data_IF_590809246849
#
_entry.id   IF_590809246849
#
_cell.length_a   1.000
_cell.length_b   1.000
_cell.length_c   1.000
_cell.angle_alpha   90.00
_cell.angle_beta   90.00
_cell.angle_gamma   90.00
#
_symmetry.space_group_name_H-M   'P 1'
#
loop_
_entity.id
_entity.type
_entity.pdbx_description
1 polymer ?
#
# COMPACT_ATOMS: atom_id res chain seq x y z
N UNK A 1 4.98 1.59 -24.67
CA UNK A 1 3.12 0.81 -24.13
C UNK A 1 2.65 1.80 -23.36
N UNK A 2 3.13 3.10 -22.49
CA UNK A 2 2.49 4.10 -21.92
C UNK A 2 1.18 4.95 -22.81
N UNK A 3 1.17 4.62 -23.69
CA UNK A 3 0.46 6.04 -24.88
C UNK A 3 -0.71 5.10 -25.38
N UNK A 4 -0.77 3.46 -25.02
CA UNK A 4 -1.90 2.79 -25.51
C UNK A 4 -2.43 2.47 -24.78
N UNK A 5 -2.77 2.10 -23.49
CA UNK A 5 -3.48 2.27 -22.49
C UNK A 5 -4.17 3.27 -21.94
N UNK A 6 -5.10 3.90 -22.22
CA UNK A 6 -5.40 4.99 -21.73
C UNK A 6 -7.30 4.39 -21.52
N UNK A 7 -7.46 2.90 -20.87
CA UNK A 7 -8.71 2.42 -20.72
C UNK A 7 -9.11 2.58 -19.52
N UNK A 8 -9.80 4.12 -19.71
CA UNK A 8 -10.23 4.29 -18.05
C UNK A 8 -10.82 3.39 -17.11
N UNK A 9 -11.67 2.95 -17.60
CA UNK A 9 -12.52 1.60 -17.25
C UNK A 9 -11.35 0.16 -16.82
N UNK A 10 -10.45 0.01 -17.55
CA UNK A 10 -9.53 -1.05 -17.05
C UNK A 10 -9.23 -0.68 -15.44
N UNK A 11 -8.61 1.24 -15.41
CA UNK A 11 -8.13 1.17 -14.34
C UNK A 11 -9.13 1.79 -13.45
N UNK A 12 -10.28 1.90 -13.42
CA UNK A 12 -11.79 1.63 -12.39
C UNK A 12 -12.00 0.79 -12.07
N UNK A 13 -11.89 -0.28 -12.62
CA UNK A 13 -11.99 -1.64 -12.36
C UNK A 13 -10.82 -2.19 -11.53
N UNK A 14 -9.36 -1.87 -11.88
CA UNK A 14 -8.90 -1.87 -10.58
C UNK A 14 -8.79 -1.28 -9.23
N UNK A 15 -9.07 -0.11 -9.53
CA UNK A 15 -9.63 0.71 -8.06
C UNK A 15 -10.77 -0.13 -7.67
N UNK A 16 -11.75 -0.50 -8.10
CA UNK A 16 -13.15 -0.38 -7.46
C UNK A 16 -12.86 -2.07 -6.67
N UNK A 17 -12.25 -3.06 -7.69
CA UNK A 17 -11.60 -4.57 -6.97
C UNK A 17 -10.73 -4.26 -6.05
N UNK A 18 -9.53 -3.15 -5.74
CA UNK A 18 -8.87 -3.14 -4.70
C UNK A 18 -9.84 -2.34 -3.47
N UNK A 19 -10.46 -1.57 -3.97
CA UNK A 19 -11.55 -1.04 -2.72
C UNK A 19 -12.09 -2.07 -2.03
N UNK A 20 -12.94 -3.02 -2.93
CA UNK A 20 -13.77 -3.73 -2.37
C UNK A 20 -12.64 -4.93 -1.08
N UNK A 21 -11.72 -5.17 -1.73
CA UNK A 21 -10.88 -5.89 -1.27
C UNK A 21 -10.19 -5.43 0.01
N UNK A 22 -10.21 -4.42 0.69
CA UNK A 22 -9.34 -3.56 1.80
C UNK A 22 -10.94 -3.78 2.44
N UNK A 23 -12.30 -3.50 1.87
CA UNK A 23 -13.44 -3.17 2.89
C UNK A 23 -13.74 -4.71 3.37
N UNK A 24 -13.42 -5.61 2.52
CA UNK A 24 -13.14 -7.49 3.03
C UNK A 24 -12.74 -7.65 4.40
N UNK A 25 -10.98 -6.82 3.96
CA UNK A 25 -10.57 -7.23 4.41
C UNK A 25 -9.93 -6.66 6.26
N UNK A 26 -10.59 -4.90 5.97
CA UNK A 26 -10.75 -4.38 7.21
C UNK A 26 -11.96 -4.89 7.89
N UNK A 27 -13.47 -5.21 7.24
CA UNK A 27 -14.27 -5.70 8.07
C UNK A 27 -13.66 -6.77 8.58
N UNK A 28 -13.02 -8.14 8.09
CA UNK A 28 -13.05 -9.42 8.72
C UNK A 28 -12.26 -9.41 10.29
N UNK A 29 -11.28 -8.06 9.84
CA UNK A 29 -10.44 -7.73 11.43
C UNK A 29 -11.16 -7.11 11.91
N UNK A 30 -12.09 -6.07 12.27
CA UNK A 30 -12.96 -5.56 12.78
C UNK A 30 -14.18 -6.59 13.32
N UNK A 31 -14.70 -7.49 12.60
CA UNK A 31 -15.53 -8.61 13.28
C UNK A 31 -14.87 -9.41 14.18
N UNK A 32 -13.60 -9.71 14.09
CA UNK A 32 -12.77 -10.50 14.77
C UNK A 32 -12.47 -11.92 14.18
N UNK A 33 -13.01 -12.31 13.00
CA UNK A 33 -12.95 -13.44 12.13
C UNK A 33 -11.65 -13.68 11.79
N UNK A 34 -10.43 -12.70 11.74
CA UNK A 34 -9.14 -12.81 11.50
C UNK A 34 -8.28 -13.04 12.91
N UNK A 35 -7.55 -14.55 12.56
CA UNK A 35 -6.60 -14.60 13.82
C UNK A 35 -6.04 -13.53 14.19
N UNK A 36 -5.38 -13.46 15.59
CA UNK A 36 -4.14 -12.24 15.60
C UNK A 36 -3.25 -12.03 15.51
N UNK A 37 -2.62 -13.05 14.94
CA UNK A 37 -1.16 -13.25 14.47
C UNK A 37 -1.11 -13.01 13.39
N UNK A 38 -2.63 -12.94 12.42
CA UNK A 38 -2.80 -12.89 11.11
C UNK A 38 -2.68 -11.11 10.65
N UNK A 39 -3.18 -10.64 11.60
CA UNK A 39 -3.75 -9.06 11.76
C UNK A 39 -2.50 -8.13 10.88
N UNK A 40 -1.76 -8.12 11.19
CA UNK A 40 -0.57 -7.56 10.28
C UNK A 40 -0.46 -7.57 8.93
N UNK A 41 -0.66 -8.70 8.81
CA UNK A 41 -0.36 -9.49 7.06
C UNK A 41 -1.98 -9.10 6.45
N UNK A 42 -2.95 -8.80 7.05
CA UNK A 42 -4.17 -8.38 6.50
C UNK A 42 -3.85 -6.90 5.90
N UNK A 43 -3.31 -6.34 7.15
CA UNK A 43 -2.84 -4.65 7.17
C UNK A 43 -2.25 -4.78 6.16
N UNK A 44 -1.19 -5.20 5.44
CA UNK A 44 -0.55 -4.96 4.83
C UNK A 44 -0.41 -5.43 3.18
N UNK A 45 -1.52 -6.32 2.99
CA UNK A 45 -2.35 -6.35 1.60
C UNK A 45 -3.33 -5.70 1.80
N UNK A 46 -3.94 -4.94 2.55
CA UNK A 46 -5.07 -3.58 2.61
C UNK A 46 -3.92 -2.22 2.24
N UNK A 47 -2.85 -1.86 2.72
CA UNK A 47 -1.43 -1.26 2.04
C UNK A 47 -1.07 -1.21 0.74
N UNK A 48 -1.06 -2.66 -0.09
CA UNK A 48 -0.88 -3.16 -1.35
C UNK A 48 -1.44 -2.73 -2.12
N UNK A 49 -3.13 -3.15 -1.69
CA UNK A 49 -4.39 -2.42 -2.27
C UNK A 49 -4.45 -0.62 -2.24
N UNK A 50 -3.93 -0.15 -1.14
CA UNK A 50 -4.13 1.79 -1.56
C UNK A 50 -2.60 1.88 -2.69
N UNK A 51 -1.78 1.57 -2.56
CA UNK A 51 -0.74 1.68 -3.52
C UNK A 51 -0.99 1.38 -4.92
N UNK A 52 -1.95 0.37 -5.15
CA UNK A 52 -2.10 0.10 -6.22
C UNK A 52 -3.70 1.04 -6.94
N UNK A 53 -4.08 1.13 -6.14
CA UNK A 53 -5.08 2.60 -6.14
C UNK A 53 -4.17 3.81 -6.79
N UNK A 54 -4.12 4.12 -5.50
CA UNK A 54 -2.27 5.46 -6.22
C UNK A 54 -2.24 5.63 -7.39
N UNK A 55 -1.72 3.91 -7.46
CA UNK A 55 -0.80 4.43 -8.70
C UNK A 55 -2.07 3.87 -10.12
N UNK A 56 -3.27 3.12 -9.95
CA UNK A 56 -4.24 3.06 -11.27
C UNK A 56 -4.67 4.65 -11.22
N UNK A 57 -5.29 5.29 -10.14
CA UNK A 57 -5.72 6.51 -10.47
C UNK A 57 -4.72 7.88 -10.92
N UNK A 58 -3.80 7.75 -10.53
CA UNK A 58 -2.88 8.18 -11.18
C UNK A 58 -2.43 8.01 -12.80
N UNK A 59 -2.17 6.84 -12.99
CA UNK A 59 -2.58 6.35 -14.36
C UNK A 59 -3.53 6.42 -15.27
N UNK A 60 -4.67 6.82 -14.80
CA UNK A 60 -5.65 7.16 -15.05
C UNK A 60 -6.13 8.78 -15.34
N UNK A 61 -5.26 9.50 -15.04
CA UNK A 61 -5.02 10.68 -14.87
C UNK A 61 -5.98 12.11 -13.71
N UNK A 62 -6.13 11.10 -12.77
CA UNK A 62 -6.69 11.61 -11.67
C UNK A 62 -5.87 13.04 -11.07
N UNK A 63 -6.38 13.94 -10.40
CA UNK A 63 -5.83 15.31 -10.39
C UNK A 63 -5.07 14.48 -8.86
N UNK A 64 -3.69 15.29 -8.51
CA UNK A 64 -2.78 14.69 -7.22
C UNK A 64 -4.07 14.83 -5.74
N UNK A 65 -4.95 15.43 -5.83
CA UNK A 65 -5.89 16.13 -4.98
C UNK A 65 -6.58 15.03 -4.30
N UNK A 66 -6.93 14.08 -5.28
CA UNK A 66 -7.91 13.20 -5.32
C UNK A 66 -7.23 11.69 -5.18
N UNK A 67 -5.88 11.52 -4.72
CA UNK A 67 -4.71 10.50 -3.98
C UNK A 67 -4.65 10.82 -2.69
N UNK A 68 -4.91 11.96 -2.34
CA UNK A 68 -4.72 12.61 -1.10
C UNK A 68 -4.91 11.51 0.39
N UNK A 69 -6.08 11.34 0.04
CA UNK A 69 -6.71 10.24 0.95
C UNK A 69 -6.43 8.92 1.29
N UNK A 70 -6.01 8.32 0.01
CA UNK A 70 -5.75 6.67 -0.54
C UNK A 70 -4.36 6.55 0.54
N UNK A 71 -3.11 8.10 0.16
CA UNK A 71 -1.90 8.14 0.61
C UNK A 71 -1.55 7.80 2.36
N UNK A 72 -3.04 8.81 2.69
CA UNK A 72 -2.75 9.06 4.14
C UNK A 72 -3.99 7.56 4.77
N UNK A 73 -4.29 6.81 3.91
CA UNK A 73 -5.18 5.72 4.49
C UNK A 73 -3.95 4.33 4.72
N UNK A 74 -2.71 4.50 3.24
CA UNK A 74 -1.71 3.74 3.40
C UNK A 74 -1.08 3.82 4.35
N UNK A 75 -0.61 5.28 4.80
CA UNK A 75 0.43 5.78 5.68
C UNK A 75 0.16 5.08 7.07
N UNK A 76 -1.11 5.24 7.96
CA UNK A 76 -2.03 4.91 8.83
C UNK A 76 -2.13 2.95 8.84
N UNK A 77 -2.06 2.87 7.88
CA UNK A 77 -2.21 0.82 7.75
C UNK A 77 -0.83 0.52 7.79
N UNK A 78 0.15 1.24 7.29
CA UNK A 78 1.77 0.95 7.47
C UNK A 78 2.36 1.13 8.78
N UNK A 79 1.54 1.82 9.36
CA UNK A 79 1.87 2.06 10.83
C UNK A 79 1.24 0.80 11.70
N UNK A 80 -0.01 0.54 11.34
CA UNK A 80 -0.26 -0.66 12.17
C UNK A 80 0.09 -1.82 11.74
N UNK A 81 0.17 -2.21 10.80
CA UNK A 81 0.71 -3.37 9.57
C UNK A 81 2.03 -3.80 10.09
N UNK A 82 3.17 -2.73 11.13
CA UNK A 82 4.15 -3.01 11.57
C UNK A 82 4.16 -4.11 13.02
N UNK A 83 4.63 -5.64 12.61
CA UNK A 83 5.05 -6.52 13.74
C UNK A 83 6.31 -6.64 13.85
N UNK A 84 7.33 -5.15 14.10
CA UNK A 84 8.34 -5.57 14.05
C UNK A 84 9.46 -5.62 13.39
N UNK A 85 11.01 -5.72 13.12
CA UNK A 85 11.76 -5.99 12.61
C UNK A 85 11.90 -7.87 12.47
N UNK A 86 11.53 -8.27 11.29
CA UNK A 86 11.50 -9.99 10.73
C UNK A 86 13.18 -10.17 11.49
N UNK A 87 13.68 -10.87 12.11
CA UNK A 87 14.86 -11.70 12.54
C UNK A 87 15.08 -12.70 11.61
N UNK A 88 16.12 -12.73 10.80
CA UNK A 88 16.37 -13.56 9.58
C UNK A 88 16.94 -14.98 10.09
N UNK A 89 16.60 -15.79 10.27
CA UNK A 89 17.36 -17.00 10.11
C UNK A 89 18.00 -17.84 9.34
N UNK A 90 19.75 -18.17 9.87
CA UNK A 90 20.89 -18.57 9.03
C UNK A 90 21.30 -19.69 9.79
N UNK A 91 21.01 -20.60 8.90
CA UNK A 91 21.55 -21.88 10.00
C UNK A 91 21.63 -22.01 11.49
N UNK A 92 20.10 -21.76 11.49
CA UNK A 92 19.65 -21.95 13.37
C UNK A 92 20.25 -20.59 14.39
N UNK A 93 20.59 -19.22 13.11
CA UNK A 93 20.97 -18.26 14.65
C UNK A 93 19.88 -17.26 14.10
N UNK A 94 19.24 -16.59 14.60
CA UNK A 94 18.40 -15.66 14.66
C UNK A 94 19.44 -14.30 14.19
N UNK A 95 19.44 -13.70 13.14
CA UNK A 95 20.63 -13.01 12.97
C UNK A 95 19.26 -11.33 13.36
N UNK A 96 19.96 -10.09 14.15
CA UNK A 96 19.22 -8.62 14.16
C UNK A 96 19.77 -8.53 12.57
N UNK A 97 19.70 -8.85 11.38
CA UNK A 97 19.48 -8.60 10.59
C UNK A 97 18.16 -7.84 10.20
N UNK A 98 18.03 -6.64 10.07
CA UNK A 98 16.93 -5.81 9.86
C UNK A 98 16.92 -6.05 8.18
N UNK A 99 15.83 -6.74 7.97
CA UNK A 99 15.55 -6.44 6.12
C UNK A 99 14.76 -5.19 6.43
N UNK A 100 14.97 -4.61 5.34
CA UNK A 100 14.55 -3.75 4.49
C UNK A 100 13.07 -4.69 4.21
N UNK A 101 12.24 -5.13 4.89
CA UNK A 101 11.28 -5.84 4.70
C UNK A 101 9.81 -5.48 4.01
N UNK A 102 8.75 -5.88 4.11
CA UNK A 102 7.45 -4.99 3.70
C UNK A 102 7.62 -3.68 3.86
N UNK A 103 7.40 -3.17 4.98
CA UNK A 103 7.38 -1.58 5.44
C UNK A 103 8.32 -0.61 4.17
N UNK A 104 9.36 -1.26 4.86
CA UNK A 104 11.14 -0.77 3.95
C UNK A 104 10.47 -0.31 2.41
N UNK A 105 9.88 -1.20 1.42
CA UNK A 105 9.47 -1.27 0.58
C UNK A 105 7.98 -0.41 0.38
N UNK A 106 7.01 -0.07 1.05
CA UNK A 106 5.95 0.32 1.17
C UNK A 106 6.38 1.83 1.43
N UNK A 107 7.33 2.25 2.79
CA UNK A 107 7.43 3.24 3.04
C UNK A 107 8.19 3.97 2.06
N UNK A 108 9.54 3.36 1.75
CA UNK A 108 9.42 4.12 0.22
C UNK A 108 9.03 4.31 -0.76
N UNK A 109 8.14 3.25 -1.33
CA UNK A 109 7.28 3.99 -2.22
C UNK A 109 5.91 4.97 -2.14
N UNK A 110 5.87 5.26 -0.59
CA UNK A 110 4.69 6.56 0.06
C UNK A 110 6.14 7.67 -0.59
N UNK A 111 7.43 7.32 0.44
CA UNK A 111 8.09 8.25 0.51
C UNK A 111 8.65 8.82 -1.07
N UNK A 112 8.61 8.19 -1.89
CA UNK A 112 9.02 8.41 -3.34
C UNK A 112 8.01 9.00 -3.73
N UNK A 113 6.54 9.11 -3.64
CA UNK A 113 5.19 9.74 -3.87
C UNK A 113 5.18 11.12 -3.37
N UNK A 114 5.45 11.12 -2.27
CA UNK A 114 5.82 12.84 -1.74
C UNK A 114 6.72 13.23 -2.82
N UNK A 115 7.79 12.75 -2.90
CA UNK A 115 9.27 13.24 -3.63
C UNK A 115 8.81 13.84 -5.16
N UNK A 116 8.00 13.10 -5.56
CA UNK A 116 6.82 13.93 -7.40
C UNK A 116 6.15 14.89 -6.53
N UNK A 117 5.24 15.17 -5.49
CA UNK A 117 4.45 16.11 -5.63
C UNK A 117 5.72 17.46 -5.12
N UNK A 118 6.55 17.07 -4.61
CA UNK A 118 7.00 18.40 -4.08
C UNK A 118 8.36 18.99 -5.73
N UNK A 119 8.73 17.78 -5.82
CA UNK A 119 9.00 18.40 -7.59
C UNK A 119 8.33 18.94 -8.79
N UNK A 120 7.15 18.87 -8.75
CA UNK A 120 6.27 19.50 -9.55
C UNK A 120 5.71 20.74 -9.59
N UNK A 121 6.35 20.98 -8.01
CA UNK A 121 5.78 22.84 -7.69
C UNK A 121 6.83 23.75 -8.95
N UNK A 122 7.10 23.57 -10.24
CA UNK A 122 7.93 24.73 -10.94
C UNK A 122 7.82 24.49 -12.04
N UNK A 123 6.43 24.62 -12.46
CA UNK A 123 6.13 24.87 -14.02
C UNK A 123 5.12 26.23 -14.01
#
# INVERSE_FOLDING_TARGET
>A
MRDKIKDFQYFKNMIDISYKSIDRNLLSIKSGDTPEDMIPDWKGYAVQNFINIIKSKYSAGYAIGDLTQDVQNAIELVSESWDGFWRLEYKGRKLHQYGLGAYGSYAMVIISWIFVRYRGGSV
#
